data_IF_932863455374
#
_entry.id   IF_932863455374
#
_cell.length_a   1.000
_cell.length_b   1.000
_cell.length_c   1.000
_cell.angle_alpha   90.00
_cell.angle_beta   90.00
_cell.angle_gamma   90.00
#
_symmetry.space_group_name_H-M   'P 1'
#
loop_
_entity.id
_entity.type
_entity.pdbx_description
1 polymer ?
#
# COMPACT_ATOMS: atom_id res chain seq x y z
N UNK A 1 55.34 -38.68 54.52
CA UNK A 1 54.29 -37.81 54.10
C UNK A 1 54.86 -37.62 52.59
N UNK A 2 54.17 -38.33 51.44
CA UNK A 2 54.14 -37.86 49.79
C UNK A 2 52.60 -37.68 49.82
N UNK A 3 52.30 -36.47 49.32
CA UNK A 3 51.23 -35.85 48.65
C UNK A 3 50.95 -36.61 47.24
N UNK A 4 49.64 -37.14 47.04
CA UNK A 4 48.93 -37.40 46.03
C UNK A 4 48.47 -36.19 45.39
N UNK A 5 49.04 -35.99 44.19
CA UNK A 5 48.62 -35.06 43.35
C UNK A 5 47.41 -35.84 42.19
N UNK A 6 46.23 -35.00 42.27
CA UNK A 6 45.00 -35.63 41.17
C UNK A 6 45.13 -34.91 39.99
N UNK A 7 45.53 -35.35 38.96
CA UNK A 7 45.10 -34.68 38.04
C UNK A 7 43.85 -34.66 37.56
N UNK A 8 43.28 -33.17 37.78
CA UNK A 8 41.92 -32.65 36.89
C UNK A 8 42.11 -32.57 35.55
N UNK A 9 41.38 -33.77 34.75
CA UNK A 9 41.31 -33.37 33.11
C UNK A 9 40.26 -32.50 32.98
N UNK A 10 41.05 -31.19 32.06
CA UNK A 10 39.95 -30.54 31.48
C UNK A 10 40.10 -30.92 30.47
N UNK A 11 38.43 -31.69 30.08
CA UNK A 11 37.58 -31.76 28.69
C UNK A 11 37.48 -30.56 27.90
N UNK A 12 38.52 -30.39 26.74
CA UNK A 12 37.33 -28.83 26.12
C UNK A 12 37.10 -29.34 24.74
N UNK A 13 35.71 -29.21 25.75
CA UNK A 13 34.39 -29.41 24.61
C UNK A 13 34.67 -28.57 23.39
N UNK A 14 34.94 -28.68 21.84
CA UNK A 14 34.98 -28.20 20.85
C UNK A 14 33.26 -27.76 20.57
N UNK A 15 32.76 -26.70 20.75
CA UNK A 15 31.73 -26.54 20.04
C UNK A 15 32.21 -26.06 18.56
N UNK A 16 31.66 -27.17 17.53
CA UNK A 16 31.36 -27.20 16.26
C UNK A 16 30.37 -26.29 15.83
N UNK A 17 30.41 -24.84 15.73
CA UNK A 17 29.73 -23.87 15.07
C UNK A 17 29.64 -23.98 13.62
N UNK A 18 27.82 -25.21 13.64
CA UNK A 18 27.94 -24.84 12.38
C UNK A 18 27.40 -23.55 11.55
N UNK A 19 28.02 -22.91 10.82
CA UNK A 19 27.79 -22.13 9.54
C UNK A 19 27.08 -22.52 8.98
N UNK A 20 25.44 -22.36 9.66
CA UNK A 20 24.16 -22.17 8.06
C UNK A 20 24.04 -20.87 7.68
N UNK A 21 24.57 -21.42 6.26
CA UNK A 21 24.80 -20.39 5.38
C UNK A 21 23.64 -19.48 5.20
N UNK A 22 23.96 -17.85 5.00
CA UNK A 22 23.00 -17.09 4.99
C UNK A 22 22.65 -17.45 3.78
N UNK A 23 20.70 -17.17 3.64
CA UNK A 23 19.70 -17.74 2.59
C UNK A 23 20.59 -16.37 1.26
N UNK A 24 20.20 -16.70 0.17
CA UNK A 24 20.66 -15.76 -0.82
C UNK A 24 19.47 -14.68 -0.63
N UNK A 25 20.13 -13.10 -0.53
CA UNK A 25 19.39 -12.10 0.04
C UNK A 25 18.31 -11.85 -1.26
N UNK A 26 17.23 -12.02 -0.85
CA UNK A 26 15.86 -11.66 -2.12
C UNK A 26 16.12 -10.83 -3.01
N UNK A 27 16.35 -10.60 -3.81
CA UNK A 27 16.05 -9.58 -4.75
C UNK A 27 15.27 -8.45 -4.66
N UNK A 28 15.38 -7.04 -4.54
CA UNK A 28 14.21 -6.44 -4.55
C UNK A 28 12.78 -6.48 -4.81
N UNK A 29 12.01 -5.97 -4.42
CA UNK A 29 10.88 -6.01 -5.26
C UNK A 29 10.71 -4.76 -6.08
N UNK A 30 10.30 -4.91 -7.36
CA UNK A 30 10.02 -3.57 -8.19
C UNK A 30 9.17 -2.26 -7.36
N UNK A 31 10.09 -1.46 -6.71
CA UNK A 31 9.06 0.00 -6.26
C UNK A 31 8.76 0.69 -7.19
N UNK A 32 7.75 1.14 -6.91
CA UNK A 32 7.24 2.25 -7.99
C UNK A 32 7.19 3.88 -7.43
N UNK A 33 6.74 4.53 -7.78
CA UNK A 33 6.46 6.17 -7.68
C UNK A 33 5.25 5.72 -6.75
N UNK A 34 5.15 6.57 -5.01
CA UNK A 34 4.11 6.29 -4.27
C UNK A 34 2.83 6.76 -4.64
N UNK A 35 2.71 6.67 -5.31
CA UNK A 35 1.80 7.70 -6.26
C UNK A 35 0.49 7.17 -6.98
N UNK A 36 -0.63 7.43 -6.74
CA UNK A 36 -1.92 6.73 -7.97
C UNK A 36 -1.24 7.18 -9.43
N UNK A 37 -1.69 5.91 -10.10
CA UNK A 37 -1.22 5.88 -11.30
C UNK A 37 -1.19 7.17 -12.58
N UNK A 38 -0.33 7.83 -12.94
CA UNK A 38 -0.76 8.64 -14.37
C UNK A 38 -0.39 10.21 -13.13
N UNK A 39 -0.36 10.43 -12.08
CA UNK A 39 0.72 11.64 -11.78
C UNK A 39 1.55 11.68 -11.54
N UNK A 40 2.22 12.94 -11.69
CA UNK A 40 3.73 13.26 -12.01
C UNK A 40 3.75 14.55 -10.49
N UNK A 41 5.02 13.75 -9.86
CA UNK A 41 5.09 14.38 -8.11
C UNK A 41 6.63 14.85 -8.83
N UNK A 42 6.79 16.18 -7.75
CA UNK A 42 8.65 16.57 -8.20
C UNK A 42 9.41 15.60 -6.85
N UNK A 43 10.29 15.47 -7.01
CA UNK A 43 10.78 14.75 -6.27
C UNK A 43 12.41 15.05 -5.79
N UNK A 44 12.74 15.74 -4.43
CA UNK A 44 13.91 16.23 -4.36
C UNK A 44 14.40 15.17 -3.12
N UNK A 45 15.91 15.61 -3.87
CA UNK A 45 17.16 14.97 -2.80
C UNK A 45 17.80 15.93 -2.56
N UNK A 46 18.70 16.13 -1.64
CA UNK A 46 19.93 16.83 -1.13
C UNK A 46 20.40 16.31 0.01
N UNK A 47 21.68 16.70 -0.05
CA UNK A 47 22.96 15.93 0.68
C UNK A 47 23.10 16.27 2.54
N UNK A 48 21.99 17.14 3.03
CA UNK A 48 21.53 16.85 4.83
C UNK A 48 20.34 16.39 4.61
N UNK A 49 19.87 15.79 4.04
CA UNK A 49 18.58 14.70 4.04
C UNK A 49 18.88 13.86 5.16
N UNK A 50 17.89 13.41 6.19
CA UNK A 50 17.83 12.73 6.93
C UNK A 50 16.79 11.75 6.96
N UNK A 51 17.02 10.52 6.76
CA UNK A 51 18.57 9.69 6.07
C UNK A 51 18.90 10.64 4.75
N UNK A 52 19.82 9.96 4.28
CA UNK A 52 20.78 10.82 3.40
C UNK A 52 20.26 10.02 2.00
N UNK A 53 19.43 8.99 2.72
CA UNK A 53 19.20 8.32 0.60
C UNK A 53 17.63 8.51 0.84
N UNK A 54 16.63 9.45 1.74
CA UNK A 54 15.62 9.90 1.20
C UNK A 54 15.00 10.52 -0.01
N UNK A 55 13.77 10.60 0.03
CA UNK A 55 13.03 11.77 -1.16
C UNK A 55 12.17 12.32 -0.43
N UNK A 56 11.93 13.62 -0.66
CA UNK A 56 10.55 14.54 -0.45
C UNK A 56 9.81 14.57 -1.71
N UNK A 57 8.48 14.06 -1.80
CA UNK A 57 7.68 14.09 -2.84
C UNK A 57 6.49 15.52 -2.54
N UNK A 58 6.91 16.80 -3.42
CA UNK A 58 5.50 17.50 -3.38
C UNK A 58 5.09 17.90 -4.71
N UNK A 59 3.98 18.43 -4.69
CA UNK A 59 3.48 19.36 -5.87
C UNK A 59 2.16 20.61 -5.09
N UNK A 60 2.23 21.21 -6.16
CA UNK A 60 0.75 22.21 -5.84
C UNK A 60 -0.63 21.51 -5.02
N UNK A 61 -0.73 22.43 -4.02
CA UNK A 61 -2.04 21.70 -3.58
C UNK A 61 -2.05 20.17 -3.17
N UNK A 62 -1.32 19.97 -2.49
CA UNK A 62 -1.15 18.12 -2.59
C UNK A 62 -1.41 17.60 -0.65
N UNK A 63 -1.73 18.36 -0.04
CA UNK A 63 -2.42 17.93 1.14
C UNK A 63 -3.32 17.23 1.61
N UNK A 64 -3.47 15.99 1.34
CA UNK A 64 -4.74 15.07 1.43
C UNK A 64 -4.46 14.15 0.21
N UNK A 65 -3.54 14.73 -0.70
CA UNK A 65 -3.10 13.45 -1.50
C UNK A 65 -3.11 12.16 -1.71
N UNK A 66 -3.62 11.02 -2.19
CA UNK A 66 -3.66 9.73 -1.58
C UNK A 66 -1.76 9.30 -1.98
N UNK A 67 -1.36 8.58 -0.89
CA UNK A 67 -0.30 7.77 -1.18
C UNK A 67 -0.69 6.42 -1.27
N UNK A 68 0.16 5.95 -2.04
CA UNK A 68 0.01 4.00 -2.09
C UNK A 68 0.93 3.27 -2.06
N UNK A 69 1.27 2.45 -1.61
CA UNK A 69 2.40 0.97 -1.59
C UNK A 69 3.04 1.02 -2.49
N UNK A 70 4.28 1.57 -2.77
CA UNK A 70 5.07 1.39 -3.68
C UNK A 70 5.34 0.03 -4.13
N UNK A 71 5.61 -1.20 -3.57
CA UNK A 71 5.53 -2.18 -3.69
C UNK A 71 4.70 -3.04 -2.86
N UNK A 72 4.12 -4.64 -3.62
CA UNK A 72 3.32 -5.30 -2.39
C UNK A 72 4.39 -5.57 -0.76
N UNK A 73 3.32 -6.31 -0.63
CA UNK A 73 3.88 -6.35 1.31
C UNK A 73 3.17 -6.30 2.27
N UNK A 74 3.63 -6.31 4.06
CA UNK A 74 2.56 -6.51 4.65
C UNK A 74 3.12 -5.53 5.51
N UNK A 75 2.11 -4.60 6.14
CA UNK A 75 2.02 -3.08 6.47
C UNK A 75 2.48 -3.50 7.93
N UNK A 76 3.47 -3.26 8.79
CA UNK A 76 4.56 -3.44 9.62
C UNK A 76 4.10 -2.50 11.17
N UNK A 77 4.37 -1.56 10.46
CA UNK A 77 4.40 0.08 11.28
C UNK A 77 2.97 0.93 10.72
N UNK A 78 2.03 1.20 11.78
CA UNK A 78 1.24 2.52 11.46
C UNK A 78 1.36 3.57 12.58
N UNK A 79 2.03 4.48 12.74
CA UNK A 79 2.32 5.37 13.76
C UNK A 79 2.18 6.81 14.18
N UNK A 80 2.16 7.43 15.06
CA UNK A 80 2.17 8.69 14.93
C UNK A 80 3.35 9.41 15.94
N UNK A 81 4.83 9.68 15.40
CA UNK A 81 5.67 10.45 16.70
C UNK A 81 5.53 11.93 16.72
N UNK A 82 4.33 11.90 16.64
CA UNK A 82 4.24 13.66 17.00
C UNK A 82 4.21 15.00 16.48
N UNK A 83 5.08 16.02 16.84
CA UNK A 83 5.86 17.30 15.81
C UNK A 83 7.25 16.78 15.76
N UNK A 84 7.75 15.93 15.86
CA UNK A 84 9.13 15.59 15.58
C UNK A 84 9.40 14.26 14.94
N UNK A 85 10.70 14.71 14.18
CA UNK A 85 11.11 13.14 13.35
C UNK A 85 10.07 12.87 11.93
N UNK A 86 9.21 11.78 11.88
CA UNK A 86 8.68 11.26 11.15
C UNK A 86 6.99 11.32 10.47
N UNK A 87 6.52 11.93 12.33
CA UNK A 87 5.23 12.45 12.56
C UNK A 87 4.70 11.14 12.30
N UNK A 88 3.67 11.17 11.65
CA UNK A 88 2.60 9.96 11.17
C UNK A 88 3.24 9.25 10.05
N UNK A 89 3.72 7.97 9.96
CA UNK A 89 4.34 7.25 9.17
C UNK A 89 3.54 6.04 8.86
N UNK A 90 3.86 5.58 7.54
CA UNK A 90 3.64 4.14 7.93
C UNK A 90 5.05 3.48 7.16
N UNK A 91 4.96 2.07 7.40
CA UNK A 91 6.24 1.09 7.19
C UNK A 91 5.71 0.00 6.42
N UNK A 92 6.28 -0.51 5.33
CA UNK A 92 5.51 -1.49 4.95
C UNK A 92 6.79 -2.63 4.98
N UNK A 93 6.53 -3.47 5.05
CA UNK A 93 7.78 -4.69 4.76
C UNK A 93 7.48 -5.87 3.94
N UNK A 94 8.62 -5.79 3.06
CA UNK A 94 8.63 -6.61 1.59
C UNK A 94 9.08 -8.03 1.78
N UNK A 95 9.51 -8.65 2.36
CA UNK A 95 10.34 -9.40 2.86
C UNK A 95 11.77 -9.54 2.41
N UNK A 96 12.12 -9.86 2.41
CA UNK A 96 14.13 -10.31 2.46
C UNK A 96 14.67 -9.21 2.58
N UNK A 97 14.45 -8.48 3.59
CA UNK A 97 14.84 -7.55 4.48
C UNK A 97 14.62 -5.91 3.76
N UNK A 98 13.79 -5.98 3.34
CA UNK A 98 13.36 -4.98 2.22
C UNK A 98 12.14 -4.18 3.05
N UNK A 99 11.97 -2.67 3.20
CA UNK A 99 10.85 -2.18 4.13
C UNK A 99 10.75 -0.60 2.96
N UNK A 100 9.53 -0.34 2.96
CA UNK A 100 9.75 1.03 2.49
C UNK A 100 8.69 1.66 3.59
N UNK A 101 9.14 2.89 4.21
CA UNK A 101 8.79 4.15 4.89
C UNK A 101 8.26 5.73 4.28
N UNK A 102 7.39 6.19 4.89
CA UNK A 102 6.00 6.85 4.23
C UNK A 102 5.77 7.55 5.09
N UNK A 103 6.50 8.70 5.50
CA UNK A 103 6.14 9.90 6.70
C UNK A 103 5.38 11.20 6.41
N UNK A 104 5.48 11.85 7.64
CA UNK A 104 4.65 13.10 7.42
C UNK A 104 2.84 12.97 7.12
N UNK A 105 2.68 12.09 7.00
CA UNK A 105 1.05 11.51 6.23
C UNK A 105 0.33 12.71 7.31
N UNK A 106 -0.63 12.75 6.73
CA UNK A 106 -1.99 13.78 7.29
C UNK A 106 -2.84 12.57 8.07
N UNK A 107 -2.79 11.59 7.93
CA UNK A 107 -3.73 9.84 7.58
C UNK A 107 -3.79 9.15 7.11
N UNK A 108 -4.00 7.30 8.00
CA UNK A 108 -4.09 6.37 7.32
C UNK A 108 -4.53 5.78 6.89
N UNK A 109 -4.67 4.85 5.91
CA UNK A 109 -5.69 4.10 5.13
C UNK A 109 -5.52 2.66 5.61
N UNK A 110 -4.82 2.23 6.29
CA UNK A 110 -3.83 0.70 6.23
C UNK A 110 -3.70 0.60 8.17
N UNK A 111 -4.22 -1.13 8.58
CA UNK A 111 -3.47 -1.14 9.84
C UNK A 111 -2.33 -2.01 9.90
N UNK A 112 -1.77 -2.14 10.67
CA UNK A 112 -0.49 -3.21 10.89
C UNK A 112 -1.11 -4.92 11.05
N UNK A 113 -0.23 -5.42 10.16
CA UNK A 113 -0.80 -6.71 9.23
C UNK A 113 -1.54 -6.55 8.15
N UNK A 114 -1.91 -5.89 8.13
CA UNK A 114 -2.52 -5.58 6.30
C UNK A 114 -1.64 -6.02 5.12
N UNK A 115 -1.70 -7.14 4.30
CA UNK A 115 -1.08 -7.16 3.08
C UNK A 115 -1.77 -5.92 2.10
N UNK A 116 -1.16 -5.52 1.07
CA UNK A 116 -0.80 -4.23 0.19
C UNK A 116 -0.11 -5.08 -1.02
N UNK A 117 -0.89 -4.37 -2.15
CA UNK A 117 -0.25 -4.69 -3.43
C UNK A 117 0.11 -3.19 -3.80
N UNK A 118 0.77 -3.09 -4.98
CA UNK A 118 0.69 -2.11 -5.79
C UNK A 118 -0.52 -1.06 -5.78
N UNK A 119 -0.53 0.61 -5.78
CA UNK A 119 -2.24 1.13 -5.90
C UNK A 119 -2.69 1.21 -5.00
N UNK A 120 -2.57 0.20 -3.78
CA UNK A 120 -3.23 0.57 -2.64
C UNK A 120 -3.14 1.67 -1.76
N UNK A 121 -3.89 2.39 -1.81
CA UNK A 121 -3.60 3.63 -0.94
C UNK A 121 -3.70 3.40 0.32
N UNK A 122 -2.44 3.58 1.03
CA UNK A 122 -2.12 3.19 2.47
C UNK A 122 -2.29 4.75 3.72
N UNK A 123 -2.27 6.00 2.74
CA UNK A 123 -2.29 6.95 4.42
C UNK A 123 -2.81 8.29 2.91
N UNK A 124 -2.68 9.35 3.00
CA UNK A 124 -2.71 10.62 2.77
C UNK A 124 -1.62 11.97 2.74
N UNK A 125 -0.98 12.18 2.11
CA UNK A 125 -0.05 13.74 1.97
C UNK A 125 -0.24 14.84 3.10
N UNK A 126 0.49 15.13 4.15
CA UNK A 126 0.44 15.79 4.91
C UNK A 126 1.87 16.35 5.21
N UNK A 127 1.72 16.95 6.45
CA UNK A 127 2.61 18.02 7.41
C UNK A 127 2.96 17.40 8.70
N UNK A 128 2.90 16.66 9.17
CA UNK A 128 3.05 16.31 10.44
C UNK A 128 4.29 15.81 10.85
N UNK A 129 5.38 16.01 11.75
CA UNK A 129 6.21 15.59 12.10
C UNK A 129 7.37 16.89 12.29
N UNK A 130 8.30 16.78 12.27
CA UNK A 130 9.79 17.79 11.21
C UNK A 130 9.27 18.28 9.96
N UNK A 131 8.21 18.43 9.67
CA UNK A 131 7.84 19.39 8.20
C UNK A 131 7.58 20.67 8.31
N UNK A 132 8.15 21.74 7.47
CA UNK A 132 7.45 22.83 7.07
C UNK A 132 6.48 23.08 6.03
N UNK A 133 5.89 22.06 5.34
CA UNK A 133 4.74 22.61 4.95
C UNK A 133 4.43 20.72 4.09
N UNK A 134 3.55 20.99 3.81
CA UNK A 134 3.03 19.55 3.00
C UNK A 134 3.95 18.77 1.95
N UNK A 135 4.16 17.21 2.07
CA UNK A 135 4.98 16.72 1.75
C UNK A 135 4.90 15.65 2.17
N UNK A 136 5.40 14.36 0.98
CA UNK A 136 5.76 13.26 1.55
C UNK A 136 7.10 12.66 1.52
N UNK A 137 7.42 12.30 2.73
CA UNK A 137 9.19 11.65 2.97
C UNK A 137 9.04 10.57 2.79
N UNK A 138 9.52 9.69 1.93
CA UNK A 138 9.73 8.24 1.44
C UNK A 138 11.33 8.15 1.10
N UNK A 139 11.26 6.65 1.82
CA UNK A 139 12.57 5.83 1.51
C UNK A 139 12.62 4.83 1.05
N UNK A 140 13.55 3.84 1.04
CA UNK A 140 13.81 2.60 0.57
C UNK A 140 14.33 2.17 1.36
N UNK A 141 14.60 0.67 2.36
CA UNK A 141 15.52 0.32 3.27
C UNK A 141 15.83 -0.87 2.71
N UNK A 142 17.30 -1.46 3.19
CA UNK A 142 17.72 -2.93 3.05
C UNK A 142 18.44 -3.24 4.17
N UNK A 143 17.93 -4.18 4.87
CA UNK A 143 18.59 -4.72 5.88
C UNK A 143 18.73 -3.17 7.32
N UNK A 144 17.66 -3.18 6.89
CA UNK A 144 17.61 -1.55 8.31
C UNK A 144 18.34 -0.50 7.61
N UNK A 145 18.99 -0.33 6.48
CA UNK A 145 19.44 0.62 5.86
C UNK A 145 19.05 1.08 5.19
N UNK A 146 19.09 2.99 4.87
CA UNK A 146 17.91 3.45 4.08
C UNK A 146 19.39 3.37 2.71
N UNK A 147 18.62 3.09 1.63
CA UNK A 147 19.63 2.57 0.09
C UNK A 147 18.96 3.60 -0.87
N UNK A 148 19.98 3.89 -1.75
CA UNK A 148 19.76 5.14 -2.77
C UNK A 148 18.28 4.27 -3.41
N UNK A 149 17.23 5.11 -3.65
CA UNK A 149 15.97 4.77 -3.85
C UNK A 149 15.97 4.24 -5.52
N UNK A 150 15.34 3.41 -6.00
CA UNK A 150 15.54 2.98 -7.69
C UNK A 150 13.61 2.73 -7.34
N UNK A 151 13.10 3.25 -8.98
CA UNK A 151 11.78 3.41 -8.63
C UNK A 151 11.76 2.18 -10.46
N UNK A 152 10.98 1.01 -10.60
CA UNK A 152 11.20 0.40 -12.08
C UNK A 152 12.63 0.02 -12.13
N UNK A 153 13.52 -0.19 -11.13
CA UNK A 153 15.43 -0.56 -11.39
C UNK A 153 15.56 0.44 -11.81
N UNK A 154 15.71 2.06 -11.92
CA UNK A 154 16.18 2.99 -12.23
C UNK A 154 16.19 3.63 -11.16
N UNK A 155 17.59 3.97 -11.09
CA UNK A 155 17.86 5.02 -9.70
C UNK A 155 17.45 6.53 -9.56
N UNK A 156 16.94 7.17 -8.43
CA UNK A 156 16.38 8.50 -8.57
C UNK A 156 17.54 9.33 -8.99
N UNK A 157 17.08 10.93 -9.47
CA UNK A 157 18.44 11.88 -9.54
C UNK A 157 18.36 12.04 -7.87
N UNK A 158 19.97 12.23 -7.91
CA UNK A 158 20.32 12.20 -6.15
C UNK A 158 20.66 13.12 -6.42
N UNK A 159 20.95 14.58 -5.35
CA UNK A 159 21.36 15.98 -5.34
C UNK A 159 20.60 17.23 -6.32
N UNK A 160 19.36 16.50 -6.37
CA UNK A 160 18.74 17.74 -7.27
C UNK A 160 17.38 17.35 -6.96
N UNK A 161 16.27 17.96 -7.93
CA UNK A 161 15.09 17.80 -8.16
C UNK A 161 14.60 17.17 -9.55
N UNK A 162 13.81 16.23 -9.52
CA UNK A 162 13.24 15.50 -10.62
C UNK A 162 11.84 15.51 -10.92
N UNK A 163 10.70 15.53 -11.72
CA UNK A 163 9.53 15.09 -12.16
C UNK A 163 9.79 13.20 -12.34
N UNK A 164 9.02 12.66 -11.19
CA UNK A 164 8.31 11.50 -11.84
C UNK A 164 7.08 11.16 -11.91
N UNK A 165 6.91 10.45 -12.87
CA UNK A 165 5.48 10.02 -13.71
C UNK A 165 5.30 8.80 -12.49
N UNK A 166 4.42 8.40 -12.37
CA UNK A 166 3.66 7.43 -11.70
C UNK A 166 3.37 6.15 -12.58
N UNK A 167 3.72 5.22 -12.56
CA UNK A 167 3.16 3.95 -13.34
C UNK A 167 2.50 2.91 -11.89
N UNK A 168 2.50 3.18 -11.03
CA UNK A 168 1.65 2.93 -9.80
C UNK A 168 0.19 2.10 -10.01
N UNK A 169 -0.39 0.88 -9.27
CA UNK A 169 -1.92 0.73 -10.23
C UNK A 169 -2.33 0.87 -11.30
N UNK A 170 -0.89 1.62 -12.19
CA UNK A 170 -1.94 2.15 -13.56
C UNK A 170 -2.49 0.05 -14.03
N UNK A 171 -2.35 -1.31 -13.94
CA UNK A 171 -2.76 -2.33 -14.12
C UNK A 171 -4.02 -3.03 -13.96
N UNK A 172 -4.73 -2.00 -13.01
CA UNK A 172 -5.84 -2.30 -12.12
C UNK A 172 -5.47 -3.14 -10.76
N UNK A 173 -4.84 -2.31 -10.24
CA UNK A 173 -4.52 -2.72 -8.33
C UNK A 173 -5.37 -1.62 -7.67
N UNK A 174 -6.38 -0.52 -8.18
CA UNK A 174 -7.11 -0.11 -7.73
C UNK A 174 -8.47 -0.50 -7.47
N UNK A 175 -8.42 -1.89 -7.03
CA UNK A 175 -10.03 -2.18 -7.27
C UNK A 175 -10.49 -2.63 -5.70
N UNK A 176 -11.90 -1.94 -5.93
CA UNK A 176 -12.68 -2.38 -4.42
C UNK A 176 -12.69 -3.76 -4.79
N UNK A 177 -12.97 -4.32 -2.76
CA UNK A 177 -14.25 -5.60 -2.71
C UNK A 177 -15.46 -5.25 -2.13
N UNK A 178 -16.22 -6.19 -2.30
CA UNK A 178 -17.69 -6.04 -1.95
C UNK A 178 -18.07 -7.58 -1.70
N UNK A 179 -19.02 -7.53 -0.69
CA UNK A 179 -19.97 -8.69 -0.52
C UNK A 179 -21.46 -8.66 -0.62
N UNK A 180 -21.59 -9.32 -2.03
CA UNK A 180 -23.19 -9.06 -2.39
C UNK A 180 -24.61 -9.71 -1.35
N UNK A 181 -25.54 -8.35 -0.93
CA UNK A 181 -26.50 -9.46 0.14
C UNK A 181 -27.65 -8.93 -0.63
N UNK A 182 -28.02 -10.23 -1.02
CA UNK A 182 -29.93 -9.99 -1.33
C UNK A 182 -30.92 -10.82 -0.88
N UNK A 183 -30.75 -11.04 0.38
CA UNK A 183 -31.27 -12.28 1.06
C UNK A 183 -31.58 -13.33 0.47
N UNK A 184 -30.57 -14.20 -0.07
CA UNK A 184 -30.76 -15.57 -0.67
C UNK A 184 -31.26 -15.36 -2.51
N UNK A 185 -31.04 -14.25 -2.61
CA UNK A 185 -31.70 -14.16 -4.31
C UNK A 185 -30.52 -13.97 -5.25
N UNK A 186 -29.93 -14.31 -6.57
CA UNK A 186 -29.26 -13.92 -7.03
C UNK A 186 -28.91 -12.58 -7.77
N UNK A 187 -27.76 -11.94 -7.58
CA UNK A 187 -28.39 -10.37 -8.00
C UNK A 187 -27.70 -10.09 -9.37
N UNK A 188 -28.54 -9.39 -10.17
CA UNK A 188 -28.63 -9.23 -11.79
C UNK A 188 -27.04 -8.27 -11.94
N UNK A 189 -26.81 -8.61 -13.17
CA UNK A 189 -25.53 -8.20 -13.47
C UNK A 189 -25.93 -7.86 -15.04
N UNK A 190 -25.55 -6.05 -14.94
CA UNK A 190 -26.43 -5.69 -16.07
C UNK A 190 -24.94 -4.92 -17.03
N UNK A 191 -25.43 -4.84 -18.23
CA UNK A 191 -24.25 -4.15 -19.62
C UNK A 191 -23.70 -2.98 -18.65
N UNK A 192 -24.60 -1.99 -17.97
CA UNK A 192 -24.09 -0.12 -18.00
C UNK A 192 -25.08 0.12 -16.42
N UNK A 193 -24.79 0.88 -15.91
CA UNK A 193 -25.06 1.21 -14.53
C UNK A 193 -26.16 1.82 -14.88
N UNK A 194 -27.34 0.80 -14.50
CA UNK A 194 -28.82 1.46 -14.75
C UNK A 194 -29.45 -0.19 -14.73
N UNK A 195 -31.12 0.27 -14.46
CA UNK A 195 -31.86 -0.96 -13.91
C UNK A 195 -32.68 -1.05 -15.90
N UNK A 196 -32.26 -0.19 -16.72
CA UNK A 196 -32.44 -0.35 -17.90
C UNK A 196 -31.61 -0.98 -19.20
N UNK A 197 -30.60 -1.01 -18.51
CA UNK A 197 -29.36 -1.89 -18.88
C UNK A 197 -29.56 -3.52 -19.21
N UNK A 198 -29.51 -4.37 -20.26
CA UNK A 198 -29.58 -5.40 -20.81
C UNK A 198 -28.80 -6.39 -19.16
N UNK A 199 -29.59 -7.68 -18.91
CA UNK A 199 -29.01 -8.43 -18.13
C UNK A 199 -27.96 -8.86 -18.79
N UNK A 200 -26.62 -9.57 -18.13
CA UNK A 200 -25.64 -10.09 -18.87
C UNK A 200 -25.47 -11.18 -17.90
N UNK A 201 -25.66 -11.38 -16.88
CA UNK A 201 -25.60 -12.72 -15.84
C UNK A 201 -26.15 -12.15 -14.31
N UNK A 202 -25.67 -13.06 -13.56
CA UNK A 202 -25.79 -12.48 -12.08
C UNK A 202 -24.49 -13.20 -10.92
N UNK A 203 -24.90 -12.69 -9.65
CA UNK A 203 -23.61 -12.89 -8.98
C UNK A 203 -24.61 -13.56 -7.45
N UNK A 204 -23.74 -14.68 -6.83
CA UNK A 204 -24.72 -15.05 -6.28
C UNK A 204 -24.81 -14.75 -4.58
N UNK A 205 -25.78 -14.98 -4.08
CA UNK A 205 -25.61 -14.07 -2.43
C UNK A 205 -24.55 -14.09 -1.78
N UNK A 206 -24.14 -13.72 -0.58
CA UNK A 206 -22.73 -13.95 -0.05
C UNK A 206 -21.77 -14.20 -1.19
N UNK A 207 -21.54 -14.19 -2.49
CA UNK A 207 -20.67 -14.06 -3.27
C UNK A 207 -19.45 -12.28 -3.25
N UNK A 208 -18.37 -12.85 -3.21
CA UNK A 208 -17.21 -11.76 -3.13
C UNK A 208 -17.00 -10.87 -3.91
N UNK A 209 -16.48 -9.95 -4.72
CA UNK A 209 -16.54 -9.49 -5.96
C UNK A 209 -15.60 -8.54 -6.00
N UNK A 210 -14.64 -8.62 -7.09
CA UNK A 210 -13.96 -7.29 -6.71
C UNK A 210 -14.17 -6.17 -7.79
N UNK A 211 -14.55 -4.88 -7.65
CA UNK A 211 -14.74 -3.84 -8.16
C UNK A 211 -14.06 -2.95 -9.11
N UNK A 212 -13.78 -3.04 -10.71
CA UNK A 212 -12.56 -2.60 -10.97
C UNK A 212 -12.71 -0.76 -11.31
N UNK A 213 -14.19 -0.33 -11.19
CA UNK A 213 -14.12 1.18 -11.18
C UNK A 213 -15.76 1.43 -10.58
N UNK A 214 -15.84 2.23 -10.21
CA UNK A 214 -17.59 2.47 -9.89
C UNK A 214 -17.64 3.72 -10.86
N UNK A 215 -19.25 3.77 -10.62
CA UNK A 215 -19.86 5.32 -11.81
C UNK A 215 -21.17 5.21 -10.91
N UNK A 216 -21.79 6.71 -11.67
CA UNK A 216 -23.30 6.86 -11.30
C UNK A 216 -24.19 6.88 -12.04
N UNK A 217 -25.76 5.80 -11.42
CA UNK A 217 -26.77 5.47 -12.80
C UNK A 217 -28.03 5.64 -12.04
N UNK A 218 -28.32 4.63 -12.18
CA UNK A 218 -29.80 4.99 -12.37
C UNK A 218 -30.09 4.33 -10.81
N UNK A 219 -30.74 4.81 -9.49
CA UNK A 219 -30.98 4.54 -8.38
C UNK A 219 -31.84 3.52 -7.89
N UNK A 220 -30.73 2.55 -7.00
CA UNK A 220 -31.74 1.80 -6.56
C UNK A 220 -31.73 1.45 -4.96
N UNK A 221 -32.85 0.68 -4.44
CA UNK A 221 -33.16 0.73 -3.25
C UNK A 221 -32.87 -1.09 -3.00
N UNK A 222 -31.77 -1.16 -2.40
CA UNK A 222 -31.49 -2.51 -1.67
C UNK A 222 -31.20 -2.97 -0.57
N UNK A 223 -30.61 -3.82 -0.03
CA UNK A 223 -30.05 -4.92 1.42
C UNK A 223 -29.34 -3.27 1.86
N UNK A 224 -28.84 -2.52 1.31
CA UNK A 224 -27.58 -1.24 2.25
C UNK A 224 -28.15 0.04 2.30
N UNK A 225 -29.97 0.08 1.64
CA UNK A 225 -30.66 1.36 0.99
C UNK A 225 -30.57 1.70 -0.76
N UNK A 226 -30.67 3.30 -0.33
CA UNK A 226 -30.67 3.48 -1.48
C UNK A 226 -29.30 3.95 -2.37
N UNK A 227 -28.79 3.86 -3.31
CA UNK A 227 -27.76 4.41 -4.13
C UNK A 227 -28.11 4.55 -5.24
N UNK A 228 -26.99 5.09 -5.86
CA UNK A 228 -27.20 5.65 -7.14
C UNK A 228 -25.67 5.14 -7.45
N UNK A 229 -24.84 4.15 -7.27
CA UNK A 229 -23.37 3.81 -7.53
C UNK A 229 -23.67 2.81 -7.72
N UNK A 230 -23.10 2.42 -9.21
CA UNK A 230 -22.38 1.20 -9.19
C UNK A 230 -21.33 0.22 -9.46
N UNK A 231 -21.18 -0.91 -9.16
CA UNK A 231 -20.02 -1.17 -9.43
C UNK A 231 -19.53 -2.24 -10.59
N UNK A 232 -18.68 -1.77 -11.14
CA UNK A 232 -17.76 -2.66 -12.31
C UNK A 232 -17.07 -3.81 -12.01
N UNK A 233 -17.80 -4.49 -11.83
CA UNK A 233 -17.49 -6.00 -11.72
C UNK A 233 -16.45 -6.80 -12.76
N UNK A 234 -16.34 -6.02 -14.02
CA UNK A 234 -15.75 -6.82 -15.41
C UNK A 234 -16.28 -6.56 -16.63
N UNK A 235 -15.53 -6.61 -17.71
CA UNK A 235 -15.51 -5.89 -19.08
C UNK A 235 -17.29 -5.72 -19.46
N UNK A 236 -17.88 -4.69 -19.21
CA UNK A 236 -19.52 -4.44 -19.43
C UNK A 236 -20.49 -5.15 -18.77
N UNK A 237 -19.68 -5.55 -17.16
CA UNK A 237 -20.44 -5.93 -16.32
C UNK A 237 -20.72 -5.48 -14.80
N UNK A 238 -21.91 -4.45 -14.60
CA UNK A 238 -22.19 -3.97 -13.48
C UNK A 238 -23.25 -4.81 -12.50
N UNK A 239 -23.06 -4.13 -11.16
CA UNK A 239 -24.28 -4.33 -10.22
C UNK A 239 -23.95 -3.36 -9.49
N UNK A 240 -25.83 -3.32 -8.93
CA UNK A 240 -25.79 -1.92 -8.01
C UNK A 240 -25.34 -2.09 -6.46
N UNK A 241 -24.25 -0.97 -6.30
CA UNK A 241 -23.75 -0.87 -4.66
C UNK A 241 -25.25 -1.41 -3.38
N UNK A 242 -26.00 -1.06 -3.66
CA UNK A 242 -27.16 -0.99 -2.99
C UNK A 242 -27.31 -2.31 -2.45
N UNK A 243 -26.68 -3.16 -3.12
CA UNK A 243 -26.88 -4.70 -2.70
C UNK A 243 -25.17 -5.26 -2.21
N UNK A 244 -24.20 -4.37 -2.32
CA UNK A 244 -23.19 -4.93 -2.41
C UNK A 244 -22.25 -4.08 -0.99
N UNK A 245 -22.14 -5.21 -0.24
CA UNK A 245 -21.14 -4.50 1.20
C UNK A 245 -19.82 -3.87 0.60
N UNK A 246 -19.14 -2.87 0.97
CA UNK A 246 -17.78 -2.49 0.77
C UNK A 246 -17.22 -1.35 1.80
N UNK A 247 -17.99 -1.63 3.05
CA UNK A 247 -17.58 -0.95 3.69
C UNK A 247 -17.67 0.31 3.81
N UNK A 248 -18.27 1.32 2.71
CA UNK A 248 -18.88 2.62 2.30
C UNK A 248 -19.75 3.09 2.03
N UNK A 249 -20.07 3.90 2.78
CA UNK A 249 -21.96 4.82 2.45
C UNK A 249 -22.00 4.92 1.12
N UNK A 250 -20.31 5.69 -0.09
CA UNK A 250 -20.58 5.94 -0.66
C UNK A 250 -19.91 5.18 -2.00
N UNK A 251 -18.97 6.41 -2.66
CA UNK A 251 -17.57 5.46 -3.61
C UNK A 251 -16.46 5.24 -2.52
N UNK A 252 -16.11 4.26 -3.16
CA UNK A 252 -14.89 3.15 -2.14
C UNK A 252 -13.70 4.39 -2.62
N UNK A 253 -12.89 4.82 -1.47
CA UNK A 253 -11.76 5.32 -1.60
C UNK A 253 -10.47 4.82 -2.24
N UNK A 254 -10.08 5.33 -3.35
CA UNK A 254 -8.65 4.89 -4.54
C UNK A 254 -9.46 4.07 -5.51
N UNK A 255 -10.68 3.43 -5.42
CA UNK A 255 -11.43 3.37 -6.52
C UNK A 255 -11.60 3.74 -7.83
N UNK A 256 -11.20 3.66 -9.32
CA UNK A 256 -11.60 4.74 -10.07
C UNK A 256 -13.08 4.76 -10.34
N UNK A 257 -12.91 6.04 -10.87
CA UNK A 257 -14.19 6.17 -11.88
C UNK A 257 -14.49 5.89 -12.87
N UNK A 258 -15.50 5.22 -13.51
CA UNK A 258 -15.70 5.22 -14.38
C UNK A 258 -16.92 5.84 -14.79
#
# INVERSE_FOLDING_TARGET
MRKRWLALGASAAVLAATLVPAAPAMAAPTFKVPFPCDQSWSGQTRTNHSPANAIDFNRTDDLGDPVVASAPGTVDVVTNLGNTSYGKYVRINHGGGWTTYYAHLNAFNVSVGQAVGYGRVIGYVGTTGGSTGPHLHYEQRSSGSAVKIKFNGAQALYWGTKTYKSDNGCGGANTGEGTVNTAGSPLTVRSGPGTGYSSVGTVADGAKVTIQCQTSGTSVTGTYGTSAIWDRIGSGRFVSDAYVYTGYDGYIPGVPRC
#
